data_IF_520915914275
#
_entry.id   IF_520915914275
#
_cell.length_a   1.000
_cell.length_b   1.000
_cell.length_c   1.000
_cell.angle_alpha   90.00
_cell.angle_beta   90.00
_cell.angle_gamma   90.00
#
_symmetry.space_group_name_H-M   'P 1'
#
loop_
_entity.id
_entity.type
_entity.pdbx_description
1 polymer ?
#
# COMPACT_ATOMS: atom_id res chain seq x y z
N UNK A 1 21.41 -54.46 -33.65
CA UNK A 1 20.07 -55.05 -33.27
C UNK A 1 19.93 -54.40 -32.00
N UNK A 2 19.33 -53.57 -31.24
CA UNK A 2 18.11 -53.36 -30.03
C UNK A 2 17.89 -51.94 -29.69
N UNK A 3 16.35 -51.67 -30.20
CA UNK A 3 16.34 -50.36 -30.03
C UNK A 3 16.04 -50.12 -28.29
N UNK A 4 16.57 -49.22 -27.75
CA UNK A 4 15.61 -48.54 -26.96
C UNK A 4 15.14 -47.45 -26.85
N UNK A 5 14.09 -47.45 -26.20
CA UNK A 5 12.98 -46.28 -26.18
C UNK A 5 13.45 -45.19 -25.16
N UNK A 6 13.39 -43.72 -25.21
CA UNK A 6 13.15 -43.24 -24.50
C UNK A 6 11.97 -42.73 -24.40
N UNK A 7 11.85 -42.51 -23.00
CA UNK A 7 10.07 -42.31 -22.69
C UNK A 7 9.80 -40.48 -22.76
N UNK A 8 8.79 -40.28 -23.12
CA UNK A 8 8.56 -39.63 -22.47
C UNK A 8 7.74 -39.12 -21.36
N UNK A 9 8.32 -38.33 -20.68
CA UNK A 9 8.27 -37.80 -18.89
C UNK A 9 8.34 -36.72 -18.63
N UNK A 10 7.84 -35.19 -19.29
CA UNK A 10 7.73 -33.63 -18.81
C UNK A 10 6.42 -33.24 -19.47
N UNK A 11 4.97 -33.16 -19.27
CA UNK A 11 4.32 -32.61 -19.23
C UNK A 11 3.10 -32.97 -18.13
N UNK A 12 3.51 -33.40 -16.83
CA UNK A 12 1.93 -33.66 -15.79
C UNK A 12 2.39 -32.74 -15.15
N UNK A 13 3.04 -31.82 -15.09
CA UNK A 13 3.29 -30.88 -13.52
C UNK A 13 3.05 -29.60 -13.67
N UNK A 14 2.65 -29.27 -14.84
CA UNK A 14 2.45 -27.59 -14.93
C UNK A 14 0.83 -27.68 -15.38
N UNK A 15 -0.14 -28.66 -14.75
CA UNK A 15 -1.52 -28.43 -14.89
C UNK A 15 -2.46 -28.72 -14.18
N UNK A 16 -1.77 -29.33 -13.15
CA UNK A 16 -2.51 -29.27 -11.37
C UNK A 16 -2.19 -28.40 -11.05
N UNK A 17 -1.03 -27.50 -10.93
CA UNK A 17 -0.86 -26.06 -10.11
C UNK A 17 -1.37 -24.98 -10.51
N UNK A 18 -2.15 -24.73 -11.70
CA UNK A 18 -2.57 -24.13 -12.06
C UNK A 18 -4.50 -24.50 -11.95
N UNK A 19 -5.26 -25.57 -12.07
CA UNK A 19 -6.18 -25.75 -11.60
C UNK A 19 -6.68 -25.79 -9.82
N UNK A 20 -5.62 -26.02 -9.07
CA UNK A 20 -5.74 -26.18 -8.14
C UNK A 20 -5.85 -24.54 -7.53
N UNK A 21 -4.92 -23.99 -7.63
CA UNK A 21 -5.33 -22.21 -7.96
C UNK A 21 -6.48 -21.63 -8.10
N UNK A 22 -6.97 -21.83 -9.26
CA UNK A 22 -8.14 -21.57 -10.15
C UNK A 22 -9.36 -22.35 -9.34
N UNK A 23 -9.74 -23.72 -8.81
CA UNK A 23 -10.45 -24.17 -7.95
C UNK A 23 -10.40 -23.82 -6.28
N UNK A 24 -9.31 -23.26 -5.87
CA UNK A 24 -9.44 -22.34 -4.49
C UNK A 24 -9.52 -20.95 -4.64
N UNK A 25 -9.39 -20.24 -5.98
CA UNK A 25 -10.12 -18.84 -5.72
C UNK A 25 -11.40 -18.87 -6.51
N UNK A 26 -11.98 -20.03 -7.24
CA UNK A 26 -13.42 -20.18 -7.14
C UNK A 26 -13.84 -20.67 -5.79
N UNK A 27 -13.38 -21.53 -5.51
CA UNK A 27 -14.45 -21.94 -3.76
C UNK A 27 -14.45 -20.79 -3.03
N UNK A 28 -13.23 -20.07 -2.57
CA UNK A 28 -12.41 -18.45 -1.70
C UNK A 28 -13.80 -17.56 -2.50
N UNK A 29 -13.92 -17.56 -3.68
CA UNK A 29 -15.00 -16.67 -4.30
C UNK A 29 -16.07 -17.33 -3.89
N UNK A 30 -16.79 -18.40 -4.11
CA UNK A 30 -18.01 -19.09 -3.09
C UNK A 30 -18.28 -18.71 -1.74
N UNK A 31 -17.21 -18.49 -1.37
CA UNK A 31 -17.57 -18.50 0.24
C UNK A 31 -17.48 -17.20 0.67
N UNK A 32 -17.28 -16.03 0.39
CA UNK A 32 -17.05 -14.61 -0.19
C UNK A 32 -18.63 -14.37 -0.18
N UNK A 33 -19.56 -15.05 -0.89
CA UNK A 33 -20.63 -14.75 -1.33
C UNK A 33 -21.78 -14.90 -0.83
N UNK A 34 -21.30 -16.22 0.91
CA UNK A 34 -22.07 -16.36 1.81
C UNK A 34 -22.26 -14.66 2.56
N UNK A 35 -23.67 -14.10 2.72
CA UNK A 35 -24.45 -14.10 3.46
C UNK A 35 -24.08 -12.71 4.30
N UNK A 36 -22.42 -12.47 4.78
CA UNK A 36 -21.83 -11.88 6.14
C UNK A 36 -21.05 -10.34 4.84
N UNK A 37 -21.23 -11.02 3.94
CA UNK A 37 -20.58 -9.32 2.99
C UNK A 37 -21.74 -8.70 2.03
N UNK A 38 -22.86 -8.78 1.99
CA UNK A 38 -24.38 -8.11 1.47
C UNK A 38 -24.81 -6.82 1.95
N UNK A 39 -24.00 -6.13 2.47
CA UNK A 39 -23.75 -4.39 3.12
C UNK A 39 -23.34 -3.75 2.03
N UNK A 40 -24.13 -3.13 1.02
CA UNK A 40 -23.47 -2.32 0.24
C UNK A 40 -23.49 -2.33 -1.24
N UNK A 41 -24.25 -3.71 -1.42
CA UNK A 41 -24.79 -3.86 -2.75
C UNK A 41 -24.01 -3.71 -3.93
N UNK A 42 -24.75 -2.85 -4.98
CA UNK A 42 -24.17 -2.36 -6.10
C UNK A 42 -23.26 -1.08 -5.61
N UNK A 43 -23.28 -0.16 -4.43
CA UNK A 43 -22.61 0.98 -4.49
C UNK A 43 -21.27 0.62 -4.07
N UNK A 44 -20.83 1.25 -5.54
CA UNK A 44 -19.36 1.44 -6.11
C UNK A 44 -18.04 2.40 -5.86
N UNK A 45 -19.17 3.20 -5.53
CA UNK A 45 -18.38 4.61 -4.87
C UNK A 45 -18.23 4.80 -3.15
N UNK A 46 -19.37 4.13 -2.81
CA UNK A 46 -20.06 4.96 -1.54
C UNK A 46 -20.76 6.32 -1.63
N UNK A 47 -20.21 6.80 -0.82
CA UNK A 47 -20.50 8.71 -1.11
C UNK A 47 -19.79 9.35 -1.22
N UNK A 48 -19.07 9.04 -2.35
CA UNK A 48 -17.99 9.64 -3.30
C UNK A 48 -18.77 9.11 -4.44
N UNK A 49 -17.84 10.46 -5.29
CA UNK A 49 -18.10 10.49 -7.01
C UNK A 49 -16.94 10.64 -7.26
N UNK A 50 -16.07 10.06 -8.37
CA UNK A 50 -14.89 10.06 -8.73
C UNK A 50 -14.84 10.94 -10.20
N UNK A 51 -14.10 12.03 -9.55
CA UNK A 51 -13.15 12.57 -11.11
C UNK A 51 -12.56 11.88 -12.32
N UNK A 52 -13.66 11.33 -13.29
CA UNK A 52 -12.82 11.28 -14.37
C UNK A 52 -11.51 11.63 -15.23
N UNK A 53 -10.95 11.16 -15.94
CA UNK A 53 -9.53 11.75 -16.67
C UNK A 53 -8.67 12.42 -15.46
N UNK A 54 -9.40 12.93 -14.82
CA UNK A 54 -8.04 13.83 -13.14
C UNK A 54 -6.70 13.09 -13.40
N UNK A 55 -6.20 12.30 -13.06
CA UNK A 55 -4.93 11.73 -13.14
C UNK A 55 -3.97 12.06 -14.62
N UNK A 56 -3.28 13.05 -15.55
CA UNK A 56 -2.91 13.20 -15.92
C UNK A 56 -1.66 12.39 -16.68
N UNK A 57 -1.75 12.16 -17.69
CA UNK A 57 0.12 11.75 -18.44
C UNK A 57 1.11 12.95 -18.10
N UNK A 58 2.15 12.40 -18.22
CA UNK A 58 3.84 13.39 -18.21
C UNK A 58 3.71 14.11 -19.02
N UNK A 59 4.03 15.23 -19.02
CA UNK A 59 4.69 15.39 -20.54
C UNK A 59 5.61 14.85 -21.26
N UNK A 60 5.85 14.43 -20.68
CA UNK A 60 7.20 12.94 -21.76
C UNK A 60 6.83 11.89 -21.72
N UNK A 61 5.38 11.86 -21.65
CA UNK A 61 4.72 10.42 -22.25
C UNK A 61 4.50 10.48 -23.54
N UNK A 62 5.02 10.53 -24.68
CA UNK A 62 5.18 10.10 -26.18
C UNK A 62 5.56 8.76 -26.66
N UNK A 63 5.49 8.16 -27.70
CA UNK A 63 5.58 7.05 -28.34
C UNK A 63 5.00 5.39 -27.70
N UNK A 64 4.10 6.06 -26.68
CA UNK A 64 3.45 4.73 -26.14
C UNK A 64 3.70 4.71 -24.84
N UNK A 65 4.67 5.42 -23.94
CA UNK A 65 5.22 5.70 -22.88
C UNK A 65 3.67 6.03 -21.53
N UNK A 66 3.88 5.37 -20.57
CA UNK A 66 3.23 5.69 -19.79
C UNK A 66 3.30 5.62 -18.08
N UNK A 67 2.68 6.20 -17.46
CA UNK A 67 2.79 5.75 -15.98
C UNK A 67 3.16 4.23 -15.68
N UNK A 68 4.08 3.80 -14.87
CA UNK A 68 4.11 2.45 -14.17
C UNK A 68 3.26 2.21 -12.84
N UNK A 69 3.21 0.99 -12.67
CA UNK A 69 2.51 1.25 -11.07
C UNK A 69 2.53 2.49 -10.32
N UNK A 70 0.93 3.10 -10.02
CA UNK A 70 0.96 3.91 -8.73
C UNK A 70 1.42 3.34 -7.75
N UNK A 71 1.71 3.09 -6.66
CA UNK A 71 1.92 2.46 -5.62
C UNK A 71 1.95 3.34 -4.53
N UNK A 72 1.90 4.47 -4.30
CA UNK A 72 2.10 5.47 -3.25
C UNK A 72 0.99 6.99 -3.28
N UNK A 73 0.64 7.91 -2.56
CA UNK A 73 -0.46 8.89 -2.29
C UNK A 73 0.04 9.82 -0.78
N UNK A 74 0.30 10.61 -1.19
CA UNK A 74 -0.03 11.79 0.15
C UNK A 74 -0.27 12.65 0.10
N UNK A 75 -1.47 13.42 0.83
CA UNK A 75 -2.75 14.77 -0.04
C UNK A 75 -1.84 16.00 1.51
N UNK A 76 -0.99 16.30 0.74
CA UNK A 76 -0.36 18.02 1.59
C UNK A 76 -1.48 18.81 1.53
N UNK A 77 -1.62 18.87 0.52
CA UNK A 77 -3.20 19.68 -0.09
C UNK A 77 -3.82 19.94 -0.41
N UNK A 78 -5.24 20.33 -0.77
CA UNK A 78 -6.02 20.00 -1.74
C UNK A 78 -5.33 20.39 -3.27
N UNK A 79 -4.38 21.20 -3.52
CA UNK A 79 -3.37 21.36 -4.13
C UNK A 79 -2.07 20.95 -4.79
N UNK A 80 -1.96 19.77 -3.71
CA UNK A 80 -0.68 19.46 -3.40
C UNK A 80 -0.60 17.99 -3.05
N UNK A 81 -0.41 17.10 -3.97
CA UNK A 81 -0.54 15.24 -3.76
C UNK A 81 0.97 15.25 -4.53
N UNK A 82 1.75 14.29 -3.68
CA UNK A 82 2.48 13.46 -3.84
C UNK A 82 2.28 12.16 -4.51
N UNK A 83 2.91 11.64 -5.49
CA UNK A 83 2.72 10.35 -5.91
C UNK A 83 3.90 9.46 -6.25
N UNK A 84 3.59 7.99 -5.21
CA UNK A 84 4.76 7.94 -5.88
C UNK A 84 4.30 6.35 -6.77
N UNK A 85 5.48 6.36 -7.71
CA UNK A 85 5.12 5.28 -9.10
C UNK A 85 6.39 4.53 -9.24
N UNK A 86 6.11 3.72 -9.88
CA UNK A 86 7.40 2.38 -10.16
C UNK A 86 7.85 2.92 -11.36
N UNK A 87 7.78 3.99 -11.61
CA UNK A 87 8.95 4.83 -13.08
C UNK A 87 7.85 4.54 -14.03
N UNK A 88 8.12 4.99 -15.56
CA UNK A 88 7.08 5.08 -16.64
C UNK A 88 7.67 3.34 -17.50
N UNK A 89 6.68 3.08 -18.01
CA UNK A 89 6.60 1.40 -18.69
C UNK A 89 5.61 2.16 -19.52
N UNK A 90 5.97 1.15 -21.23
CA UNK A 90 5.61 1.10 -22.24
C UNK A 90 4.28 -0.24 -22.22
N UNK A 91 3.34 -0.50 -23.03
CA UNK A 91 2.66 -1.71 -22.87
C UNK A 91 3.70 -2.95 -23.12
N UNK A 92 3.57 -4.06 -22.55
CA UNK A 92 4.03 -5.16 -21.89
C UNK A 92 4.82 -4.87 -20.93
N UNK A 93 4.63 -4.15 -20.21
CA UNK A 93 5.47 -3.14 -18.94
C UNK A 93 7.18 -3.38 -19.32
N UNK A 94 7.29 -2.47 -20.21
CA UNK A 94 8.97 -2.42 -20.38
C UNK A 94 9.12 -0.97 -19.97
N UNK A 95 10.07 -1.26 -18.90
CA UNK A 95 10.23 0.07 -17.89
C UNK A 95 11.75 1.06 -19.01
N UNK A 96 11.74 2.06 -18.84
CA UNK A 96 12.74 3.13 -19.29
C UNK A 96 14.20 3.13 -18.99
N UNK A 97 15.00 2.46 -19.69
CA UNK A 97 16.51 2.70 -19.13
C UNK A 97 17.09 3.38 -18.21
N UNK A 98 17.42 3.63 -17.49
CA UNK A 98 17.26 4.59 -15.86
C UNK A 98 16.93 5.16 -15.09
N UNK A 99 15.38 4.51 -15.39
CA UNK A 99 13.99 5.06 -14.37
C UNK A 99 13.76 6.10 -14.76
N UNK A 100 12.90 6.59 -14.48
CA UNK A 100 11.97 7.85 -14.77
C UNK A 100 10.43 8.23 -13.82
N UNK A 101 10.56 9.38 -13.52
CA UNK A 101 8.75 9.77 -12.87
C UNK A 101 8.57 9.19 -11.84
N UNK A 102 9.24 9.02 -11.02
CA UNK A 102 9.27 8.12 -9.42
C UNK A 102 8.78 8.40 -8.33
N UNK A 103 8.78 9.68 -8.28
CA UNK A 103 8.14 10.87 -7.77
C UNK A 103 7.91 11.77 -8.41
N UNK A 104 6.63 12.43 -8.26
CA UNK A 104 5.61 13.59 -8.81
C UNK A 104 4.53 14.37 -7.70
N UNK A 105 4.53 15.66 -7.96
CA UNK A 105 3.31 16.38 -7.45
C UNK A 105 2.52 17.07 -8.55
N UNK A 106 1.13 16.64 -8.14
CA UNK A 106 -0.02 16.87 -8.78
C UNK A 106 -0.55 18.14 -7.97
N UNK A 107 -1.75 19.28 -9.04
CA UNK A 107 -2.59 20.10 -8.08
C UNK A 107 -4.15 19.03 -8.00
N UNK A 108 -4.32 20.55 -7.91
CA UNK A 108 -6.34 20.39 -7.29
C UNK A 108 -6.80 19.53 -9.08
N UNK A 109 -6.58 20.03 -10.14
CA UNK A 109 -6.15 19.92 -11.53
C UNK A 109 -5.88 18.44 -11.80
N UNK A 110 -4.87 17.99 -11.45
CA UNK A 110 -4.69 16.63 -11.97
C UNK A 110 -3.47 16.71 -12.53
N UNK A 111 -2.71 18.46 -12.70
CA UNK A 111 -1.70 18.75 -13.87
C UNK A 111 -0.25 18.28 -12.93
N UNK A 112 0.91 17.34 -13.77
CA UNK A 112 1.85 17.77 -12.86
C UNK A 112 2.61 19.22 -12.42
N UNK A 113 3.11 19.39 -11.59
CA UNK A 113 3.44 20.82 -11.25
C UNK A 113 4.76 20.78 -10.44
N UNK A 114 5.38 19.47 -10.16
CA UNK A 114 6.83 19.08 -10.05
C UNK A 114 6.65 17.53 -10.04
N UNK A 115 8.24 17.26 -11.00
CA UNK A 115 8.97 16.15 -10.91
C UNK A 115 10.09 15.86 -10.09
N UNK A 116 10.50 14.88 -9.28
CA UNK A 116 11.41 15.36 -8.25
C UNK A 116 12.69 14.21 -9.27
N UNK A 117 12.73 14.06 -10.38
CA UNK A 117 13.46 13.15 -11.36
C UNK A 117 15.12 12.93 -10.68
N UNK A 118 15.55 14.53 -10.10
CA UNK A 118 16.77 14.50 -9.42
C UNK A 118 17.42 13.19 -8.29
N UNK A 119 15.86 13.19 -7.88
CA UNK A 119 16.32 11.29 -7.06
C UNK A 119 15.87 9.99 -7.71
N UNK A 120 16.24 10.28 -8.75
CA UNK A 120 15.10 8.96 -9.51
C UNK A 120 16.59 7.69 -9.12
N UNK A 121 17.67 8.44 -9.49
CA UNK A 121 18.96 7.18 -8.78
C UNK A 121 18.54 6.38 -7.64
N UNK A 122 17.70 7.47 -7.10
CA UNK A 122 17.63 6.26 -5.28
C UNK A 122 16.31 5.60 -5.16
N UNK A 123 15.48 5.09 -6.63
CA UNK A 123 14.42 4.78 -6.61
C UNK A 123 14.27 3.58 -7.64
N UNK A 124 13.62 2.54 -7.24
CA UNK A 124 13.66 1.19 -8.18
C UNK A 124 11.98 0.81 -8.13
N UNK A 125 11.34 0.87 -7.01
CA UNK A 125 10.02 0.19 -6.52
C UNK A 125 9.69 1.45 -4.85
N UNK A 126 9.99 2.68 -5.59
CA UNK A 126 8.53 3.21 -4.19
C UNK A 126 7.87 2.93 -3.85
N UNK A 127 7.36 2.33 -2.14
CA UNK A 127 6.30 2.01 -2.28
C UNK A 127 5.06 2.19 -1.53
N UNK A 128 5.15 3.21 -0.91
CA UNK A 128 4.85 4.15 -0.18
C UNK A 128 4.70 5.32 -0.04
N UNK A 129 4.28 6.68 0.18
CA UNK A 129 4.94 8.08 0.30
C UNK A 129 3.91 9.05 1.23
N UNK A 130 4.86 9.41 2.42
CA UNK A 130 4.02 10.03 3.66
C UNK A 130 4.37 11.35 3.59
N UNK A 131 3.16 11.86 4.53
CA UNK A 131 3.89 13.18 5.61
C UNK A 131 3.38 12.86 6.81
N UNK A 132 4.46 13.07 7.83
CA UNK A 132 3.72 12.81 9.42
C UNK A 132 2.89 14.13 9.82
N UNK A 133 1.67 13.75 10.37
CA UNK A 133 0.83 14.57 10.82
C UNK A 133 1.35 15.67 11.93
N UNK A 134 2.60 14.86 12.48
CA UNK A 134 3.09 15.44 13.92
C UNK A 134 4.38 16.21 13.30
N UNK A 135 4.93 16.15 12.00
CA UNK A 135 6.06 17.00 11.96
C UNK A 135 5.47 18.67 11.25
N UNK A 136 5.94 19.50 11.77
CA UNK A 136 5.76 20.64 11.87
C UNK A 136 6.47 21.71 10.20
N UNK A 137 7.66 20.67 9.90
CA UNK A 137 8.26 20.78 8.66
C UNK A 137 7.23 20.09 7.29
N UNK A 138 6.75 19.34 7.85
CA UNK A 138 6.20 17.90 7.14
C UNK A 138 7.09 17.69 5.94
N UNK A 139 7.92 17.11 6.42
CA UNK A 139 8.63 16.24 5.12
C UNK A 139 7.96 15.16 4.58
N UNK A 140 8.36 14.80 3.31
CA UNK A 140 7.96 14.06 2.33
C UNK A 140 9.03 12.46 2.91
N UNK A 141 7.86 11.76 3.44
CA UNK A 141 8.86 10.26 3.71
C UNK A 141 8.30 9.13 2.33
N UNK A 142 9.21 8.50 2.22
CA UNK A 142 9.33 7.54 1.07
C UNK A 142 9.62 6.09 1.55
N UNK A 143 9.01 5.02 1.48
CA UNK A 143 9.64 3.83 1.44
C UNK A 143 10.15 3.20 0.23
N UNK A 144 11.22 2.92 0.17
CA UNK A 144 11.78 2.01 -1.28
C UNK A 144 11.98 0.69 -0.93
N UNK A 145 11.34 -0.27 -1.64
CA UNK A 145 11.68 -1.54 -1.56
C UNK A 145 12.75 -2.19 -2.02
N UNK A 146 13.77 -1.61 -2.49
CA UNK A 146 14.70 -2.01 -3.25
C UNK A 146 14.50 -2.69 -5.08
N UNK A 147 15.64 -3.14 -5.28
CA UNK A 147 15.88 -3.78 -6.10
C UNK A 147 16.26 -3.53 -7.68
N UNK A 148 17.15 -4.39 -8.26
CA UNK A 148 18.11 -3.90 -9.62
C UNK A 148 19.04 -3.15 -9.47
N UNK A 149 19.71 -2.94 -7.97
CA UNK A 149 20.71 -2.36 -7.56
C UNK A 149 20.49 -1.25 -6.51
N UNK A 150 19.02 -1.22 -6.42
CA UNK A 150 19.26 0.11 -5.52
C UNK A 150 18.24 -0.82 -4.44
N UNK A 151 19.17 -0.48 -2.90
CA UNK A 151 19.09 -0.78 -2.18
C UNK A 151 17.64 -0.51 -0.95
N UNK A 152 16.98 -1.13 -0.17
CA UNK A 152 15.69 -1.23 0.58
C UNK A 152 15.92 -0.16 1.63
N UNK A 153 15.10 1.12 1.55
CA UNK A 153 15.57 2.27 2.43
C UNK A 153 14.06 3.36 3.13
N UNK A 154 14.38 3.62 3.36
CA UNK A 154 13.97 5.06 4.34
C UNK A 154 14.14 6.22 3.77
N UNK A 155 13.30 7.28 3.42
CA UNK A 155 13.87 8.46 2.72
C UNK A 155 13.03 9.19 3.32
N UNK A 156 13.58 10.53 3.72
CA UNK A 156 12.88 11.89 4.25
C UNK A 156 13.56 12.71 3.24
N UNK A 157 12.58 13.61 2.78
CA UNK A 157 13.06 14.95 2.08
C UNK A 157 12.35 16.19 2.23
N UNK A 158 12.65 17.01 2.13
CA UNK A 158 12.06 18.37 2.62
C UNK A 158 11.07 18.44 1.73
N UNK A 159 10.04 19.49 2.23
CA UNK A 159 8.56 19.02 1.63
C UNK A 159 8.95 19.51 -0.36
N UNK A 160 9.13 20.26 -0.30
CA UNK A 160 9.50 20.83 -1.76
C UNK A 160 10.72 19.72 -2.34
N UNK A 161 10.94 18.91 -1.95
CA UNK A 161 11.50 17.80 -2.36
C UNK A 161 12.99 18.80 -2.97
N UNK A 162 13.76 19.63 -2.65
CA UNK A 162 14.93 19.82 -2.89
C UNK A 162 15.97 19.40 -1.77
N UNK A 163 16.00 19.14 -0.68
CA UNK A 163 16.82 18.15 -0.08
C UNK A 163 16.44 16.86 0.49
N UNK A 164 17.88 15.82 0.52
CA UNK A 164 17.47 14.74 1.33
C UNK A 164 17.73 14.84 2.46
N UNK A 165 16.90 14.90 3.50
CA UNK A 165 17.20 15.16 5.05
C UNK A 165 17.66 13.51 6.10
N UNK A 166 17.04 12.68 5.18
CA UNK A 166 17.55 11.03 6.07
C UNK A 166 17.25 10.20 5.16
N UNK A 167 18.84 9.67 5.21
CA UNK A 167 18.53 8.28 4.43
C UNK A 167 19.06 7.26 5.58
N UNK A 168 17.83 6.27 5.41
CA UNK A 168 17.75 5.04 6.30
C UNK A 168 18.12 3.84 5.94
N UNK A 169 18.93 3.37 6.09
CA UNK A 169 18.92 1.84 5.16
C UNK A 169 20.28 1.16 5.63
N UNK A 170 20.64 -0.14 5.30
CA UNK A 170 21.89 -1.00 5.55
C UNK A 170 22.61 -0.64 4.43
N UNK A 171 23.64 -0.19 4.29
CA UNK A 171 24.67 -0.02 2.58
C UNK A 171 24.58 -1.44 2.31
N UNK A 172 25.09 -2.43 3.11
CA UNK A 172 25.67 -3.88 2.60
C UNK A 172 24.90 -5.17 2.54
N UNK A 173 23.76 -4.64 2.60
CA UNK A 173 22.37 -5.76 2.81
C UNK A 173 21.65 -5.82 1.28
N UNK A 174 22.04 -6.68 0.73
CA UNK A 174 20.82 -7.13 -0.39
C UNK A 174 20.55 -8.63 -0.43
N UNK A 175 19.70 -9.03 0.91
CA UNK A 175 19.76 -10.37 1.21
C UNK A 175 17.95 -10.70 -0.27
N UNK A 176 18.46 -11.94 -0.69
CA UNK A 176 17.17 -12.49 -1.20
C UNK A 176 15.74 -12.79 -0.32
N UNK A 177 14.90 -12.80 -0.47
CA UNK A 177 13.71 -13.39 0.28
C UNK A 177 14.17 -14.76 0.97
N UNK A 178 14.59 -15.49 0.59
CA UNK A 178 14.87 -16.63 0.93
C UNK A 178 16.29 -16.66 2.80
N UNK A 179 17.23 -15.51 2.40
CA UNK A 179 18.27 -15.29 2.97
C UNK A 179 17.60 -14.23 4.61
N UNK A 180 16.80 -13.65 3.92
CA UNK A 180 15.66 -12.29 5.00
C UNK A 180 14.75 -13.61 5.57
N UNK A 181 14.29 -14.52 5.31
CA UNK A 181 13.23 -14.85 5.87
C UNK A 181 14.24 -15.86 6.83
N UNK A 182 15.38 -16.48 6.59
CA UNK A 182 16.35 -17.58 7.76
C UNK A 182 17.12 -17.00 8.50
N UNK A 183 16.72 -14.90 8.30
CA UNK A 183 17.53 -14.59 9.37
C UNK A 183 16.37 -14.34 10.58
N UNK A 184 16.76 -15.20 11.63
CA UNK A 184 15.92 -15.45 12.85
C UNK A 184 16.11 -14.02 13.59
N UNK A 185 17.22 -13.40 13.40
CA UNK A 185 17.85 -12.26 14.14
C UNK A 185 18.18 -11.09 13.27
N UNK A 186 16.99 -10.58 12.21
CA UNK A 186 17.29 -9.04 11.68
C UNK A 186 18.02 -8.02 12.37
N UNK A 187 19.20 -7.30 11.70
CA UNK A 187 19.54 -6.39 12.16
C UNK A 187 18.43 -5.17 12.57
N UNK A 188 18.99 -3.89 12.79
CA UNK A 188 18.29 -2.88 12.97
C UNK A 188 17.78 -1.94 11.43
N UNK A 189 18.51 -2.41 10.82
CA UNK A 189 18.65 -1.99 9.22
C UNK A 189 18.50 -3.14 8.05
N UNK A 190 18.68 -4.12 8.79
CA UNK A 190 18.46 -5.73 7.86
C UNK A 190 16.96 -5.57 7.23
N UNK A 191 16.57 -5.03 6.03
CA UNK A 191 15.32 -4.75 6.00
C UNK A 191 14.97 -5.62 5.15
N UNK A 192 13.77 -6.10 5.08
CA UNK A 192 12.92 -7.73 4.36
C UNK A 192 12.16 -6.73 3.48
N UNK A 193 12.26 -5.99 2.60
CA UNK A 193 11.31 -5.15 1.77
C UNK A 193 10.44 -4.67 2.15
N UNK A 194 10.86 -3.01 2.91
CA UNK A 194 9.89 -2.82 3.91
C UNK A 194 8.43 -2.09 3.32
N UNK A 195 7.88 -1.92 3.70
CA UNK A 195 6.31 -1.77 3.52
C UNK A 195 5.85 -0.32 3.40
N UNK A 196 5.32 -0.37 4.88
CA UNK A 196 4.68 0.38 5.67
C UNK A 196 5.18 1.60 6.56
N UNK A 197 4.41 2.81 6.68
CA UNK A 197 5.44 3.82 7.98
C UNK A 197 4.12 4.21 8.52
N UNK A 198 4.26 4.06 10.38
CA UNK A 198 3.33 4.87 10.73
C UNK A 198 3.79 5.84 11.48
N UNK A 199 3.52 7.40 11.80
CA UNK A 199 3.92 8.39 12.99
C UNK A 199 3.69 8.40 14.07
N UNK A 200 3.63 8.71 15.01
CA UNK A 200 3.49 8.22 17.03
C UNK A 200 3.74 10.07 16.83
N UNK A 201 2.75 10.52 17.64
CA UNK A 201 2.80 11.94 18.79
C UNK A 201 4.06 12.23 18.93
N UNK A 202 4.84 11.60 19.92
CA UNK A 202 5.82 11.74 20.05
C UNK A 202 7.19 12.20 18.90
N UNK A 203 6.98 12.03 17.59
CA UNK A 203 7.84 12.47 16.37
C UNK A 203 8.39 10.66 16.65
N UNK A 204 8.63 9.30 16.52
CA UNK A 204 8.79 8.54 16.53
C UNK A 204 7.98 7.74 15.32
N UNK A 205 8.48 7.28 14.48
CA UNK A 205 8.01 6.32 13.42
C UNK A 205 7.84 4.90 13.80
N UNK A 206 7.11 3.95 13.23
CA UNK A 206 6.82 2.22 13.31
C UNK A 206 7.02 2.18 11.96
N UNK A 207 7.96 1.32 11.34
CA UNK A 207 8.21 0.59 10.28
C UNK A 207 7.73 -0.65 10.24
N UNK A 208 6.79 -0.99 9.27
CA UNK A 208 6.07 -2.56 8.76
C UNK A 208 7.18 -3.44 8.05
N UNK A 209 8.45 -3.84 8.42
CA UNK A 209 9.55 -4.56 7.75
C UNK A 209 8.39 -5.87 7.00
N UNK A 210 7.66 -5.89 6.18
CA UNK A 210 6.83 -6.84 6.12
C UNK A 210 6.76 -8.24 4.87
N UNK A 211 7.66 -7.62 4.27
CA UNK A 211 7.60 -8.60 2.81
C UNK A 211 8.31 -9.51 3.36
N UNK A 212 9.52 -9.34 4.12
CA UNK A 212 10.49 -10.69 4.18
C UNK A 212 10.61 -11.22 5.30
N UNK A 213 10.70 -10.08 6.29
CA UNK A 213 11.27 -10.28 7.68
C UNK A 213 10.02 -10.23 8.83
N UNK A 214 8.53 -10.29 8.48
CA UNK A 214 7.51 -10.04 9.12
C UNK A 214 7.64 -9.10 10.47
N UNK A 215 7.95 -8.06 10.51
CA UNK A 215 8.31 -7.36 11.95
C UNK A 215 7.92 -6.32 11.56
N UNK A 216 7.87 -4.94 12.96
CA UNK A 216 7.31 -3.54 13.39
C UNK A 216 8.29 -3.43 13.48
N UNK A 217 9.27 -2.32 13.70
CA UNK A 217 10.40 -1.34 14.14
C UNK A 217 9.91 -0.05 14.31
N UNK A 218 10.13 0.21 15.66
CA UNK A 218 9.89 1.47 15.96
C UNK A 218 11.62 2.24 16.29
N UNK A 219 11.28 3.35 15.66
CA UNK A 219 12.46 4.87 15.41
C UNK A 219 12.32 5.77 16.36
N UNK A 220 13.47 6.31 16.32
CA UNK A 220 13.36 7.80 16.36
C UNK A 220 13.06 8.88 15.04
N UNK A 221 12.79 9.80 15.57
CA UNK A 221 12.63 10.82 14.17
C UNK A 221 13.83 11.11 13.53
N UNK A 222 14.67 10.73 14.17
CA UNK A 222 16.05 10.85 13.50
C UNK A 222 16.75 9.43 12.63
N UNK A 223 15.66 8.35 12.93
CA UNK A 223 16.50 7.16 12.23
C UNK A 223 17.11 6.46 13.86
N UNK A 224 17.08 6.75 14.74
CA UNK A 224 17.67 5.66 15.66
C UNK A 224 16.72 4.31 15.89
N UNK A 225 16.80 3.08 16.50
CA UNK A 225 16.43 2.12 16.14
C UNK A 225 16.05 2.45 18.08
N UNK A 226 14.78 2.28 18.23
CA UNK A 226 14.60 2.02 19.69
C UNK A 226 14.12 0.61 19.99
N UNK A 227 13.04 -0.22 19.36
CA UNK A 227 12.37 -1.73 19.84
C UNK A 227 11.90 -1.80 18.38
N UNK A 228 11.50 -3.01 18.72
CA UNK A 228 10.98 -4.07 17.64
C UNK A 228 10.32 -5.14 18.20
N UNK A 229 8.58 -5.41 17.40
CA UNK A 229 7.68 -6.51 17.55
C UNK A 229 7.76 -7.50 16.40
N UNK A 230 7.09 -8.72 16.63
CA UNK A 230 6.62 -9.44 15.85
C UNK A 230 7.60 -10.22 15.14
N UNK A 231 7.30 -11.47 14.10
CA UNK A 231 8.19 -12.43 13.59
C UNK A 231 7.19 -13.15 12.49
N UNK A 232 7.94 -13.84 11.21
CA UNK A 232 7.21 -13.96 10.33
C UNK A 232 6.31 -15.48 10.91
N UNK A 233 5.36 -15.48 10.51
CA UNK A 233 4.11 -16.83 11.06
C UNK A 233 2.67 -16.61 11.05
N UNK A 234 1.75 -17.19 11.43
CA UNK A 234 0.48 -17.11 11.30
C UNK A 234 -0.32 -16.94 12.67
N UNK A 235 0.46 -16.88 13.62
CA UNK A 235 -0.12 -17.08 15.18
C UNK A 235 -0.26 -15.91 15.49
N UNK A 236 -0.52 -15.49 16.66
CA UNK A 236 -0.44 -13.80 17.27
C UNK A 236 1.25 -13.49 17.44
N UNK A 237 0.71 -11.77 16.90
CA UNK A 237 1.97 -11.74 16.66
C UNK A 237 2.93 -11.99 15.93
N UNK A 238 2.47 -12.80 15.74
CA UNK A 238 3.30 -13.56 13.64
C UNK A 238 2.58 -12.60 12.87
N UNK A 239 3.09 -12.31 11.82
CA UNK A 239 3.05 -11.99 10.37
C UNK A 239 3.51 -12.87 9.40
N UNK A 240 2.40 -12.55 8.20
CA UNK A 240 3.04 -12.77 6.48
C UNK A 240 2.70 -11.91 6.10
N UNK A 241 3.62 -10.74 5.73
CA UNK A 241 3.44 -9.72 5.53
C UNK A 241 3.03 -8.28 5.74
N UNK A 242 3.48 -7.48 6.44
CA UNK A 242 2.95 -6.49 7.12
C UNK A 242 2.81 -5.58 5.65
N UNK A 243 1.66 -4.72 5.88
CA UNK A 243 1.52 -3.81 4.54
C UNK A 243 0.81 -3.01 4.89
N UNK A 244 0.17 -2.86 6.09
CA UNK A 244 -0.69 -1.31 5.89
C UNK A 244 -0.20 -1.19 8.15
N UNK A 245 -0.06 -0.36 8.61
CA UNK A 245 -0.12 -0.16 9.89
C UNK A 245 -0.81 1.40 10.19
N UNK A 246 -1.92 1.45 11.12
CA UNK A 246 -2.42 2.36 11.59
C UNK A 246 -2.47 2.52 13.26
N UNK A 247 -2.24 4.01 14.07
CA UNK A 247 -2.08 4.24 15.14
C UNK A 247 -3.47 5.08 15.68
N UNK A 248 -4.16 4.11 16.57
CA UNK A 248 -5.25 5.39 17.29
C UNK A 248 -4.59 6.12 18.33
N UNK A 249 -5.58 6.97 18.70
CA UNK A 249 -5.36 8.08 20.05
C UNK A 249 -5.29 7.41 20.93
N UNK A 250 -5.24 6.09 21.56
CA UNK A 250 -4.90 5.57 22.93
C UNK A 250 -3.59 5.18 22.12
N UNK A 251 -2.87 4.77 21.90
CA UNK A 251 -1.68 4.33 21.04
C UNK A 251 -1.90 2.46 20.74
N UNK A 252 -2.71 2.33 20.55
CA UNK A 252 -2.85 1.03 20.09
C UNK A 252 -2.47 0.86 18.46
N UNK A 253 -1.72 -0.09 17.93
CA UNK A 253 -1.58 -0.09 16.27
C UNK A 253 -2.13 -1.37 15.87
N UNK A 254 -2.82 -1.53 15.06
CA UNK A 254 -3.38 -1.89 14.16
C UNK A 254 -2.55 -2.27 12.80
N UNK A 255 -2.35 -3.38 12.96
CA UNK A 255 -1.58 -3.72 11.40
C UNK A 255 -2.41 -4.83 10.73
N UNK A 256 -1.91 -4.68 9.17
CA UNK A 256 -2.70 -5.26 8.45
C UNK A 256 -1.72 -6.63 7.80
N UNK A 257 -2.06 -7.52 8.66
CA UNK A 257 -1.61 -8.75 8.55
C UNK A 257 -1.72 -9.55 7.14
N UNK A 258 -1.12 -8.95 5.55
CA UNK A 258 -2.13 -8.99 4.28
C UNK A 258 -2.10 -10.85 3.94
N UNK A 259 -1.29 -11.31 3.96
CA UNK A 259 -1.38 -12.95 3.51
C UNK A 259 -1.57 -13.50 4.37
N UNK A 260 -1.89 -13.16 6.02
CA UNK A 260 -2.61 -14.30 6.85
C UNK A 260 -4.06 -13.37 6.83
N UNK A 261 -4.71 -12.62 6.11
CA UNK A 261 -6.45 -12.44 5.73
C UNK A 261 -7.21 -11.87 7.20
N UNK A 262 -5.92 -11.16 8.13
CA UNK A 262 -6.56 -10.30 8.88
C UNK A 262 -5.99 -8.99 9.04
N UNK A 263 -6.72 -8.32 10.12
CA UNK A 263 -6.19 -6.99 10.81
C UNK A 263 -5.87 -7.76 12.60
N UNK A 264 -4.35 -7.20 12.89
CA UNK A 264 -3.82 -7.38 14.12
C UNK A 264 -4.24 -6.09 14.75
N UNK A 265 -4.20 -6.43 16.24
CA UNK A 265 -4.00 -5.12 17.26
C UNK A 265 -3.21 -5.16 18.40
N UNK A 266 -2.91 -4.52 18.20
CA UNK A 266 -1.15 -4.44 19.75
C UNK A 266 -1.57 -3.15 20.67
N UNK A 267 -1.00 -3.13 21.44
CA UNK A 267 -0.61 -2.38 22.48
C UNK A 267 0.68 -1.44 22.25
N UNK A 268 0.83 -0.09 22.12
CA UNK A 268 1.96 0.74 22.13
C UNK A 268 3.34 0.08 21.83
N UNK A 269 3.34 -1.10 23.10
CA UNK A 269 4.91 -1.81 23.59
C UNK A 269 4.43 -3.10 22.29
N UNK A 270 3.82 -3.22 21.42
CA UNK A 270 3.56 -4.10 20.97
C UNK A 270 2.88 -5.80 21.49
N UNK A 271 2.39 -5.48 22.67
CA UNK A 271 1.70 -6.79 22.86
C UNK A 271 0.33 -7.07 22.66
N UNK A 272 0.22 -8.31 21.76
CA UNK A 272 -0.98 -8.75 21.06
C UNK A 272 -2.34 -8.49 22.16
N UNK A 273 -3.21 -7.78 21.67
CA UNK A 273 -4.58 -7.80 21.97
C UNK A 273 -5.46 -8.49 21.55
N UNK A 274 -5.94 -8.68 20.27
CA UNK A 274 -6.78 -8.96 19.55
C UNK A 274 -6.84 -9.02 18.06
N UNK A 275 -7.43 -10.01 16.73
CA UNK A 275 -7.03 -9.84 15.43
C UNK A 275 -8.53 -9.81 15.20
N UNK A 276 -8.86 -9.23 14.11
CA UNK A 276 -9.93 -9.63 12.78
C UNK A 276 -9.43 -9.89 11.74
N UNK A 277 -10.62 -11.09 11.79
CA UNK A 277 -10.30 -12.11 10.53
C UNK A 277 -11.19 -11.95 9.31
N UNK A 278 -10.99 -12.76 8.33
CA UNK A 278 -11.67 -12.60 7.02
C UNK A 278 -11.90 -11.64 6.28
N UNK A 279 -10.68 -10.78 6.55
CA UNK A 279 -10.35 -9.26 5.72
C UNK A 279 -9.01 -9.90 4.44
N UNK A 280 -9.73 -9.87 3.36
CA UNK A 280 -9.00 -10.74 1.80
C UNK A 280 -7.86 -10.62 1.90
N UNK A 281 -7.36 -8.83 1.74
CA UNK A 281 -6.04 -8.92 1.23
C UNK A 281 -6.27 -7.41 1.61
N UNK A 282 -5.72 -7.11 3.03
CA UNK A 282 -5.66 -5.61 3.80
C UNK A 282 -4.32 -5.05 3.85
N UNK A 283 -4.56 -3.76 2.55
CA UNK A 283 -3.15 -2.92 2.45
C UNK A 283 -3.28 -2.29 2.90
N UNK A 284 -3.93 -1.14 3.43
CA UNK A 284 -4.15 0.23 3.90
C UNK A 284 -5.02 0.09 4.82
N UNK A 285 -4.40 0.98 6.10
CA UNK A 285 -5.24 1.45 7.06
C UNK A 285 -5.50 2.51 7.72
N UNK A 286 -6.58 2.81 7.87
CA UNK A 286 -6.87 4.44 8.02
C UNK A 286 -7.62 4.48 9.36
N UNK A 287 -7.40 5.43 10.39
CA UNK A 287 -7.78 5.72 11.72
C UNK A 287 -8.68 7.45 11.47
N UNK A 288 -10.30 7.46 11.32
CA UNK A 288 -10.66 8.69 11.12
C UNK A 288 -10.91 9.11 12.76
N UNK A 289 -11.16 10.50 12.95
CA UNK A 289 -11.65 11.15 13.89
C UNK A 289 -12.67 10.52 14.62
N UNK A 290 -13.56 9.63 13.76
CA UNK A 290 -14.90 9.13 14.65
C UNK A 290 -14.48 8.28 15.18
N UNK A 291 -13.50 7.27 15.16
CA UNK A 291 -12.92 6.19 15.92
C UNK A 291 -13.13 5.00 15.02
N UNK A 292 -13.14 5.58 13.49
CA UNK A 292 -13.92 4.32 12.47
C UNK A 292 -12.34 4.23 11.74
N UNK A 293 -12.29 2.74 11.83
CA UNK A 293 -11.28 2.03 11.45
C UNK A 293 -11.07 2.13 9.44
N UNK A 294 -10.82 2.15 8.56
CA UNK A 294 -11.30 1.96 7.20
C UNK A 294 -9.77 1.17 7.05
N UNK A 295 -10.05 0.10 6.19
CA UNK A 295 -9.18 -0.74 5.64
C UNK A 295 -9.44 -1.11 4.19
N UNK A 296 -8.43 -1.09 3.45
CA UNK A 296 -8.36 -1.40 1.94
C UNK A 296 -7.99 -2.75 1.67
N UNK A 297 -9.32 -3.19 1.20
CA UNK A 297 -9.32 -4.43 0.27
C UNK A 297 -8.88 -4.84 -0.58
N UNK A 298 -7.70 -5.03 -1.36
CA UNK A 298 -6.70 -5.08 -2.72
C UNK A 298 -7.54 -5.82 -3.63
N UNK A 299 -7.42 -7.28 -3.40
CA UNK A 299 -7.96 -8.28 -3.96
C UNK A 299 -9.33 -8.48 -3.94
N UNK A 300 -10.22 -7.48 -3.61
CA UNK A 300 -11.81 -7.76 -3.59
C UNK A 300 -11.91 -5.99 -4.08
N UNK A 301 -11.59 -5.36 -4.05
CA UNK A 301 -11.66 -3.92 -4.56
C UNK A 301 -12.62 -3.40 -3.47
N UNK A 302 -12.56 -3.33 -2.53
CA UNK A 302 -13.56 -2.37 -1.71
C UNK A 302 -12.21 -2.03 -0.43
N UNK A 303 -13.28 -0.99 -0.30
CA UNK A 303 -13.44 -0.23 1.47
C UNK A 303 -13.64 -1.10 2.77
N UNK A 304 -13.33 -1.33 3.20
CA UNK A 304 -14.10 -1.47 4.69
C UNK A 304 -14.59 -0.65 5.62
N UNK A 305 -14.98 -0.17 6.47
CA UNK A 305 -15.41 0.30 7.49
C UNK A 305 -15.60 -0.67 8.50
N UNK A 306 -14.65 -0.45 9.57
CA UNK A 306 -14.92 -1.21 11.11
C UNK A 306 -14.85 -0.23 12.34
N UNK A 307 -15.83 -0.51 13.29
CA UNK A 307 -15.28 0.22 14.93
C UNK A 307 -14.11 -0.21 15.25
N UNK A 308 -13.31 0.34 16.29
CA UNK A 308 -12.36 0.26 17.26
C UNK A 308 -12.31 -1.31 17.96
N UNK A 309 -13.63 -2.00 17.86
CA UNK A 309 -13.77 -3.16 18.60
C UNK A 309 -13.73 -4.50 17.15
N UNK A 310 -13.90 -3.72 15.69
CA UNK A 310 -13.52 -4.63 14.98
C UNK A 310 -15.01 -4.60 13.99
N UNK A 311 -15.94 -4.60 15.06
CA UNK A 311 -17.31 -4.70 14.21
C UNK A 311 -17.40 -4.37 12.63
N UNK A 312 -17.68 -4.70 11.69
CA UNK A 312 -17.73 -4.65 10.23
C UNK A 312 -19.07 -3.70 10.42
N UNK A 313 -18.64 -2.09 9.95
CA UNK A 313 -20.19 -1.06 9.90
C UNK A 313 -20.43 -1.04 8.06
N UNK A 314 -19.59 -0.74 7.69
CA UNK A 314 -20.21 -0.03 6.09
C UNK A 314 -18.88 -0.88 5.37
N UNK A 315 -19.21 -1.44 4.15
CA UNK A 315 -18.27 -1.33 3.00
C UNK A 315 -18.62 -0.67 1.76
N UNK A 316 -18.19 -0.46 0.37
CA UNK A 316 -17.96 0.25 -0.58
C UNK A 316 -17.03 -0.24 -1.78
N UNK A 317 -17.26 -0.50 -2.62
CA UNK A 317 -15.99 -0.57 -3.91
C UNK A 317 -16.12 -1.67 -4.98
N UNK A 318 -16.14 -1.84 -6.15
CA UNK A 318 -15.96 -2.65 -7.30
C UNK A 318 -14.59 -2.67 -7.74
N UNK A 319 -14.43 -4.15 -8.55
CA UNK A 319 -13.59 -4.20 -9.35
C UNK A 319 -14.06 -3.50 -10.61
N UNK A 320 -12.74 -3.32 -11.13
CA UNK A 320 -12.80 -2.85 -12.52
C UNK A 320 -11.43 -3.77 -13.29
N UNK A 321 -13.03 -4.19 -14.51
CA UNK A 321 -11.86 -4.98 -15.87
C UNK A 321 -10.55 -4.58 -16.05
N UNK A 322 -9.34 -4.47 -16.20
CA UNK A 322 -8.23 -3.91 -16.84
C UNK A 322 -8.00 -5.07 -18.10
N UNK A 323 -7.68 -4.39 -18.84
CA UNK A 323 -7.55 -5.25 -20.39
C UNK A 323 -6.56 -4.45 -20.48
N UNK A 324 -5.47 -4.76 -21.90
CA UNK A 324 -4.67 -4.35 -22.57
C UNK A 324 -4.83 -2.86 -23.32
N UNK A 325 -5.74 -2.46 -23.77
CA UNK A 325 -6.26 -1.36 -23.99
C UNK A 325 -6.86 -0.13 -22.84
N UNK A 326 -6.37 -0.41 -21.78
CA UNK A 326 -6.63 0.27 -20.72
C UNK A 326 -7.60 -0.53 -19.73
N UNK A 327 -7.89 0.51 -18.43
CA UNK A 327 -9.14 0.21 -17.80
C UNK A 327 -10.42 0.47 -18.48
N UNK A 328 -11.50 -0.81 -18.63
CA UNK A 328 -12.66 -0.86 -18.90
C UNK A 328 -13.35 -1.07 -17.76
N UNK A 329 -14.35 -0.24 -17.91
CA UNK A 329 -15.25 -0.27 -16.86
C UNK A 329 -16.24 0.95 -16.92
N UNK A 330 -16.40 1.49 -15.31
CA UNK A 330 -16.84 2.58 -14.78
C UNK A 330 -16.12 3.50 -13.91
N UNK A 331 -15.48 4.84 -14.14
CA UNK A 331 -15.36 5.57 -13.24
C UNK A 331 -15.30 5.04 -11.72
N UNK A 332 -14.25 5.21 -10.87
CA UNK A 332 -14.18 4.45 -9.43
C UNK A 332 -14.53 3.06 -9.00
N UNK A 333 -14.33 1.99 -10.24
CA UNK A 333 -13.46 0.89 -10.74
C UNK A 333 -11.70 0.79 -10.04
N UNK A 334 -11.94 -0.12 -8.78
CA UNK A 334 -10.58 -0.11 -8.45
C UNK A 334 -9.65 -1.35 -9.28
N UNK A 335 -8.61 -1.40 -9.63
CA UNK A 335 -7.72 -2.31 -9.64
C UNK A 335 -6.23 -2.65 -8.59
N UNK A 336 -6.79 -3.53 -7.35
CA UNK A 336 -5.49 -3.86 -6.56
C UNK A 336 -5.08 -2.05 -6.20
N UNK A 337 -6.23 -1.65 -5.45
CA UNK A 337 -5.83 -0.27 -4.65
C UNK A 337 -4.80 -0.99 -3.47
N UNK A 338 -3.96 -0.09 -3.24
CA UNK A 338 -2.53 0.30 -2.74
C UNK A 338 -2.03 0.93 -1.16
N UNK A 339 -2.35 2.09 -1.52
CA UNK A 339 -2.18 3.10 -0.49
C UNK A 339 -3.57 4.35 -0.81
N UNK A 340 -3.93 4.86 0.25
CA UNK A 340 -5.00 5.89 0.52
C UNK A 340 -4.66 6.98 1.03
N UNK A 341 -4.77 8.32 0.94
CA UNK A 341 -4.89 9.29 1.68
C UNK A 341 -5.85 10.54 1.40
N UNK A 342 -5.98 11.35 1.94
CA UNK A 342 -7.11 12.44 1.98
C UNK A 342 -7.07 13.93 2.04
N UNK A 343 -7.13 14.90 1.43
CA UNK A 343 -7.09 15.97 1.38
C UNK A 343 -7.90 16.56 2.62
N UNK A 344 -7.59 18.02 3.13
CA UNK A 344 -8.63 19.01 4.27
C UNK A 344 -9.67 19.32 3.82
N UNK A 345 -10.30 18.78 2.28
CA UNK A 345 -11.34 18.86 1.61
C UNK A 345 -12.54 17.91 1.33
N UNK A 346 -11.46 16.41 2.32
CA UNK A 346 -12.11 15.43 2.19
C UNK A 346 -12.17 14.80 0.75
N UNK A 347 -11.03 15.18 -0.29
CA UNK A 347 -11.34 14.33 -1.10
C UNK A 347 -10.56 12.83 -1.25
N UNK A 348 -10.86 11.74 -1.33
CA UNK A 348 -9.83 10.98 -1.09
C UNK A 348 -9.00 10.35 -2.48
N UNK A 349 -7.53 9.98 -2.21
CA UNK A 349 -6.78 9.71 -2.87
C UNK A 349 -6.57 8.31 -2.97
N UNK A 350 -6.67 7.24 -4.16
CA UNK A 350 -6.47 6.20 -4.43
C UNK A 350 -5.42 5.75 -5.33
N UNK A 351 -4.27 5.36 -4.49
CA UNK A 351 -3.24 4.80 -5.41
C UNK A 351 -3.78 2.75 -6.25
N UNK A 352 -3.03 3.09 -7.29
CA UNK A 352 -3.81 1.55 -7.64
C UNK A 352 -2.57 0.65 -8.51
N UNK A 353 -2.26 -0.09 -7.44
CA UNK A 353 -1.04 -1.10 -8.13
C UNK A 353 -1.13 -1.91 -9.54
N UNK A 354 -2.47 -2.35 -9.37
CA UNK A 354 -3.05 -3.27 -10.91
C UNK A 354 -2.44 -2.40 -12.06
N UNK A 355 -2.08 -0.80 -12.17
CA UNK A 355 -1.98 -0.40 -13.20
C UNK A 355 -1.50 1.23 -13.17
N UNK A 356 -1.57 1.80 -13.89
CA UNK A 356 -0.89 3.34 -13.96
C UNK A 356 -2.58 4.33 -13.26
N UNK A 357 -2.73 3.83 -12.62
CA UNK A 357 -4.12 4.73 -12.08
C UNK A 357 -4.27 5.25 -10.54
N UNK A 358 -4.24 6.50 -10.65
CA UNK A 358 -4.62 6.96 -9.41
C UNK A 358 -5.89 7.97 -9.63
N UNK A 359 -6.87 7.51 -8.89
CA UNK A 359 -8.16 7.68 -8.53
C UNK A 359 -8.61 9.12 -7.35
N UNK A 360 -8.99 10.23 -7.91
CA UNK A 360 -9.81 11.29 -6.70
C UNK A 360 -11.33 10.95 -6.78
N UNK A 361 -11.65 10.73 -5.24
CA UNK A 361 -12.80 10.69 -4.82
C UNK A 361 -13.42 11.69 -4.69
N UNK A 362 -14.42 12.38 -4.90
CA UNK A 362 -15.35 13.53 -4.59
C UNK A 362 -16.38 13.23 -3.46
N UNK A 363 -16.73 14.01 -2.39
CA UNK A 363 -18.28 13.31 -1.72
C UNK A 363 -19.13 13.91 -2.33
N UNK A 364 -19.94 13.39 -2.64
CA UNK A 364 -21.25 13.02 -3.45
C UNK A 364 -21.94 14.38 -2.33
N UNK A 365 -22.20 15.47 -3.05
CA UNK A 365 -23.18 16.23 -2.94
C UNK A 365 -24.63 15.53 -1.53
N UNK A 366 -24.79 15.85 -0.67
CA UNK A 366 -25.79 15.61 0.54
C UNK A 366 -25.07 14.12 0.39
N UNK A 367 -24.04 13.68 0.60
CA UNK A 367 -23.54 12.35 1.50
C UNK A 367 -24.04 12.01 2.57
N UNK A 368 -24.37 10.91 3.12
CA UNK A 368 -24.14 10.72 4.63
C UNK A 368 -23.16 11.04 5.21
N UNK A 369 -22.94 11.70 5.92
CA UNK A 369 -21.19 12.06 6.67
C UNK A 369 -20.79 10.53 7.53
N UNK A 370 -21.80 10.34 7.84
CA UNK A 370 -21.56 8.63 8.46
C UNK A 370 -20.79 8.26 7.69
N UNK A 371 -21.07 7.75 6.08
CA UNK A 371 -20.36 6.62 5.62
C UNK A 371 -18.96 7.54 5.19
N UNK A 372 -18.68 9.01 5.14
CA UNK A 372 -17.82 9.55 4.75
C UNK A 372 -16.43 8.78 5.55
N UNK A 373 -15.10 8.71 5.14
CA UNK A 373 -13.45 9.02 5.90
C UNK A 373 -13.88 9.97 6.14
N UNK A 374 -13.39 10.56 7.76
CA UNK A 374 -13.17 12.02 8.23
C UNK A 374 -11.94 12.16 8.11
N UNK A 375 -11.60 13.18 9.10
CA UNK A 375 -10.00 13.38 9.14
C UNK A 375 -9.68 12.15 9.93
N UNK A 376 -7.99 12.01 9.12
CA UNK A 376 -6.75 11.47 10.33
C UNK A 376 -7.00 11.63 11.83
N UNK A 377 -7.27 10.67 12.53
CA UNK A 377 -7.42 10.35 13.82
C UNK A 377 -6.17 10.97 14.28
N UNK A 378 -5.57 12.06 15.44
CA UNK A 378 -4.65 11.90 15.70
C UNK A 378 -4.03 11.92 17.31
N UNK A 379 -3.32 11.18 17.82
CA UNK A 379 -2.74 10.81 18.99
C UNK A 379 -2.95 12.00 19.98
N UNK A 380 -2.47 12.30 21.14
CA UNK A 380 -2.52 13.38 22.29
C UNK A 380 -0.93 13.13 23.11
N UNK A 381 0.11 14.04 22.76
CA UNK A 381 1.19 13.60 23.94
C UNK A 381 0.65 13.18 25.11
#
# INVERSE_FOLDING_TARGET
MTFGRIGAGLALFSLVTALACGAENQARSNASASGAFTKGGDDRTGPYEVLEAWWKAAPDHTDGWTWGSVSGVAADTPDRIIVAIWGDQKAQRQERPGGSNYLVVVNANGDIVENWSQWDSLFNRPHQVYISPYDPDRHVWVVERGGNGVHEQILKFTNNGSELVMQLRDPQSVLSREEARANLNPGPLDFGQPAVLAFLPDGHFLLGDGYHNGRIVKYTTDGEYVSEFGSVGSGPGQFDLVHGIAVDKNSRIYVSDRMNHRVQVFTEDGEYIEEWPDIYDPVAIFIDESDAVWVLDATLNRMLKYSLAGELLDYWGAYAEVSSLGRSGWPGGMSLPHQMDMDEDGNLYIAEFGGPWLDKFVPKSGADPTRLIGKRQLGTN
#
